data_IF_412104120365
#
_entry.id   IF_412104120365
#
_cell.length_a   1.000
_cell.length_b   1.000
_cell.length_c   1.000
_cell.angle_alpha   90.00
_cell.angle_beta   90.00
_cell.angle_gamma   90.00
#
_symmetry.space_group_name_H-M   'P 1'
#
loop_
_entity.id
_entity.type
_entity.pdbx_description
1 polymer ?
#
# COMPACT_ATOMS: atom_id res chain seq x y z
N UNK A 1 -12.12 13.94 -15.94
CA UNK A 1 -10.59 13.93 -17.28
C UNK A 1 -9.67 14.46 -15.85
N UNK A 2 -8.33 14.15 -15.35
CA UNK A 2 -7.39 14.66 -14.52
C UNK A 2 -6.40 15.72 -15.16
N UNK A 3 -7.08 16.89 -15.02
CA UNK A 3 -5.90 18.15 -15.05
C UNK A 3 -4.53 17.79 -15.39
N UNK A 4 -3.79 17.68 -14.05
CA UNK A 4 -2.50 17.01 -14.05
C UNK A 4 -2.29 15.93 -14.64
N UNK A 5 -2.31 15.28 -14.81
CA UNK A 5 -1.82 14.09 -16.16
C UNK A 5 -2.28 14.28 -17.66
N UNK A 6 -2.73 15.95 -17.94
CA UNK A 6 -2.73 16.64 -19.73
C UNK A 6 -4.16 15.73 -20.06
N UNK A 7 -4.84 15.19 -19.43
CA UNK A 7 -6.21 14.26 -20.01
C UNK A 7 -5.91 12.67 -19.91
N UNK A 8 -4.68 12.33 -20.01
CA UNK A 8 -3.96 10.96 -20.19
C UNK A 8 -5.19 9.61 -19.27
N UNK A 9 -5.26 10.31 -17.69
CA UNK A 9 -6.34 9.47 -16.86
C UNK A 9 -7.62 10.01 -16.73
N UNK A 10 -8.34 9.59 -16.68
CA UNK A 10 -10.12 9.95 -15.98
C UNK A 10 -9.91 9.09 -14.58
N UNK A 11 -10.55 9.14 -13.36
CA UNK A 11 -11.31 8.76 -12.77
C UNK A 11 -12.99 7.77 -12.94
N UNK A 12 -13.10 6.86 -12.44
CA UNK A 12 -14.55 6.25 -12.69
C UNK A 12 -15.23 6.78 -11.74
N UNK A 13 -16.66 7.67 -11.67
CA UNK A 13 -17.31 8.35 -11.33
C UNK A 13 -18.08 7.45 -10.03
N UNK A 14 -18.25 5.46 -10.65
CA UNK A 14 -18.80 4.82 -9.37
C UNK A 14 -17.84 4.07 -8.63
N UNK A 15 -16.71 3.69 -8.96
CA UNK A 15 -16.08 2.87 -8.11
C UNK A 15 -14.49 3.98 -7.74
N UNK A 16 -14.80 5.28 -7.70
CA UNK A 16 -13.15 6.09 -7.52
C UNK A 16 -11.68 5.60 -8.11
N UNK A 17 -11.89 4.53 -9.04
CA UNK A 17 -10.59 3.73 -9.38
C UNK A 17 -10.04 5.16 -10.77
N UNK A 18 -8.53 5.27 -10.73
CA UNK A 18 -8.24 5.77 -11.95
C UNK A 18 -7.48 4.94 -12.94
N UNK A 19 -8.15 5.37 -13.80
CA UNK A 19 -7.79 4.76 -15.15
C UNK A 19 -7.24 5.15 -16.35
N UNK A 20 -6.63 4.63 -17.51
CA UNK A 20 -6.06 5.41 -18.46
C UNK A 20 -7.61 6.09 -19.20
N UNK A 21 -7.38 6.40 -20.23
CA UNK A 21 -8.81 7.60 -20.82
C UNK A 21 -9.55 6.24 -21.56
N UNK A 22 -8.83 6.01 -21.90
CA UNK A 22 -9.19 5.03 -23.29
C UNK A 22 -8.24 3.42 -23.36
N UNK A 23 -8.92 2.05 -23.97
CA UNK A 23 -8.20 1.26 -23.62
C UNK A 23 -6.77 1.05 -24.87
N UNK A 24 -7.37 1.70 -25.49
CA UNK A 24 -5.78 1.72 -26.65
C UNK A 24 -4.78 2.81 -25.89
N UNK A 25 -5.23 3.37 -25.25
CA UNK A 25 -4.10 3.84 -24.51
C UNK A 25 -3.53 3.64 -23.44
N UNK A 26 -4.18 2.28 -22.46
CA UNK A 26 -3.72 1.54 -21.96
C UNK A 26 -2.71 0.50 -22.76
N UNK A 27 -3.21 -0.04 -23.56
CA UNK A 27 -2.53 -0.88 -24.37
C UNK A 27 -1.08 -0.52 -25.30
N UNK A 28 -0.91 1.04 -25.40
CA UNK A 28 -0.03 1.38 -25.89
C UNK A 28 0.89 1.96 -24.70
N UNK A 29 0.45 2.21 -23.44
CA UNK A 29 1.24 2.26 -22.21
C UNK A 29 2.16 0.92 -22.06
N UNK A 30 1.44 -0.13 -21.58
CA UNK A 30 1.95 -1.29 -21.40
C UNK A 30 2.58 -1.99 -22.35
N UNK A 31 2.33 -1.83 -23.60
CA UNK A 31 3.67 -2.40 -24.65
C UNK A 31 4.89 -1.44 -24.82
N UNK A 32 4.56 0.29 -24.16
CA UNK A 32 5.91 1.00 -24.25
C UNK A 32 6.62 1.13 -22.76
N UNK A 33 5.54 1.10 -22.31
CA UNK A 33 6.48 1.43 -20.52
C UNK A 33 7.57 1.12 -19.91
N UNK A 34 7.70 -0.79 -20.53
CA UNK A 34 9.47 -1.00 -20.59
C UNK A 34 10.56 -0.38 -20.58
N UNK A 35 10.23 0.47 -21.92
CA UNK A 35 11.37 1.39 -22.84
C UNK A 35 10.89 2.83 -22.41
N UNK A 36 10.21 3.60 -22.05
CA UNK A 36 10.44 4.74 -21.94
C UNK A 36 10.16 4.93 -19.86
N UNK A 37 9.41 3.94 -19.15
CA UNK A 37 9.83 4.23 -18.13
C UNK A 37 10.99 2.66 -17.15
N UNK A 38 12.21 2.32 -17.77
CA UNK A 38 12.78 1.33 -17.24
C UNK A 38 13.19 1.52 -15.65
N UNK A 39 13.04 2.73 -14.72
CA UNK A 39 13.37 2.80 -13.49
C UNK A 39 11.94 3.08 -12.51
N UNK A 40 10.85 2.82 -13.69
CA UNK A 40 9.76 2.91 -12.63
C UNK A 40 9.49 2.36 -11.34
N UNK A 41 9.40 0.95 -11.68
CA UNK A 41 9.61 0.21 -10.40
C UNK A 41 10.38 0.69 -9.23
N UNK A 42 11.85 0.82 -9.29
CA UNK A 42 12.44 1.87 -8.56
C UNK A 42 12.16 2.91 -8.34
N UNK A 43 11.55 3.48 -8.62
CA UNK A 43 11.74 5.11 -8.43
C UNK A 43 10.40 4.96 -7.62
N UNK A 44 9.17 3.90 -7.78
CA UNK A 44 8.14 3.80 -6.97
C UNK A 44 8.54 3.57 -5.57
N UNK A 45 9.03 2.74 -5.88
CA UNK A 45 9.40 1.43 -4.66
C UNK A 45 10.40 2.71 -3.41
N UNK A 46 11.69 3.47 -4.09
CA UNK A 46 12.22 4.38 -3.54
C UNK A 46 11.44 5.37 -2.60
N UNK A 47 10.09 5.99 -2.97
CA UNK A 47 9.25 6.98 -2.79
C UNK A 47 8.25 6.26 -1.87
N UNK A 48 8.21 4.77 -1.91
CA UNK A 48 7.19 4.12 -0.66
C UNK A 48 8.41 4.25 0.25
N UNK A 49 9.29 3.36 0.50
CA UNK A 49 10.11 2.93 1.33
C UNK A 49 10.87 4.48 2.22
N UNK A 50 10.73 5.72 1.82
CA UNK A 50 11.13 7.14 2.48
C UNK A 50 9.97 7.15 2.99
N UNK A 51 8.62 6.98 2.21
CA UNK A 51 7.03 7.58 2.89
C UNK A 51 6.67 6.68 3.85
N UNK A 52 7.03 5.09 4.09
CA UNK A 52 7.26 4.24 5.26
C UNK A 52 8.22 4.86 6.29
N UNK A 53 9.41 5.47 5.92
CA UNK A 53 10.61 5.83 6.78
C UNK A 53 9.93 6.77 7.63
N UNK A 54 9.58 7.77 7.07
CA UNK A 54 8.96 8.68 8.37
C UNK A 54 7.99 8.22 9.23
N UNK A 55 6.66 7.49 8.65
CA UNK A 55 6.07 6.69 9.94
C UNK A 55 6.34 6.18 11.28
N UNK A 56 7.64 5.79 11.13
CA UNK A 56 8.49 5.53 12.51
C UNK A 56 8.51 6.98 13.04
N UNK A 57 8.69 7.74 12.31
CA UNK A 57 9.15 9.30 13.39
C UNK A 57 7.19 9.76 13.69
N UNK A 58 6.69 9.15 13.09
CA UNK A 58 4.89 9.68 13.32
C UNK A 58 4.36 8.56 15.09
N UNK A 59 5.61 7.73 15.09
CA UNK A 59 5.37 7.29 16.65
C UNK A 59 4.05 6.34 16.45
N UNK A 60 3.74 5.65 14.97
CA UNK A 60 2.25 5.32 15.00
C UNK A 60 3.13 3.17 15.59
N UNK A 61 3.06 2.78 16.34
CA UNK A 61 3.24 1.57 17.24
C UNK A 61 1.88 0.85 17.12
N UNK A 62 1.57 -0.01 16.69
CA UNK A 62 0.33 -0.46 16.49
C UNK A 62 1.11 -2.15 17.66
N UNK A 63 1.41 -2.39 18.66
CA UNK A 63 1.33 -3.14 19.31
C UNK A 63 0.38 -4.29 19.17
N UNK A 64 0.21 -5.67 19.54
CA UNK A 64 -0.86 -6.58 19.36
C UNK A 64 -2.39 -6.21 19.63
N UNK A 65 -2.82 -5.58 18.43
CA UNK A 65 -4.05 -5.08 18.05
C UNK A 65 -5.67 -6.08 18.98
N UNK A 66 -6.10 -5.74 19.78
CA UNK A 66 -7.67 -5.80 19.67
C UNK A 66 -8.34 -5.24 18.94
N UNK A 67 -9.38 -5.40 18.78
CA UNK A 67 -10.20 -4.45 18.12
C UNK A 67 -10.65 -3.02 18.40
N UNK A 68 -10.56 -3.37 19.57
CA UNK A 68 -10.66 -1.99 20.09
C UNK A 68 -9.48 -0.62 20.04
N UNK A 69 -8.21 -1.54 19.72
CA UNK A 69 -7.20 -1.22 19.97
C UNK A 69 -7.02 0.10 18.40
N UNK A 70 -8.07 -0.89 17.03
CA UNK A 70 -7.67 0.03 15.85
C UNK A 70 -8.88 0.76 15.60
N UNK A 71 -10.28 1.02 16.70
CA UNK A 71 -11.00 1.98 16.67
C UNK A 71 -10.42 3.25 17.35
N UNK A 72 -9.50 3.07 18.31
CA UNK A 72 -9.14 4.15 19.26
C UNK A 72 -8.29 4.58 18.15
N UNK A 73 -7.21 3.79 17.31
CA UNK A 73 -6.25 4.19 16.23
C UNK A 73 -6.81 5.26 14.99
N UNK A 74 -7.93 4.78 14.72
CA UNK A 74 -8.49 5.38 13.98
C UNK A 74 -8.96 6.52 13.92
N UNK A 75 -9.54 7.41 15.35
CA UNK A 75 -9.81 8.17 15.74
C UNK A 75 -8.03 9.04 16.44
N UNK A 76 -7.08 8.77 16.40
CA UNK A 76 -5.65 8.80 16.71
C UNK A 76 -5.02 9.66 15.51
N UNK A 77 -5.39 8.33 14.65
CA UNK A 77 -4.93 9.34 13.02
C UNK A 77 -6.05 10.22 12.83
N UNK A 78 -6.65 10.48 13.40
CA UNK A 78 -7.79 12.00 12.40
C UNK A 78 -8.38 11.50 11.82
N UNK A 79 -8.73 10.17 10.79
CA UNK A 79 -9.32 10.61 9.44
C UNK A 79 -8.50 10.50 8.96
N UNK A 80 -7.23 11.12 8.89
CA UNK A 80 -5.98 11.36 7.64
C UNK A 80 -5.58 10.18 7.12
N UNK A 81 -6.06 9.32 7.28
CA UNK A 81 -5.88 8.04 6.12
C UNK A 81 -5.85 7.96 4.91
N UNK A 82 -4.87 8.45 4.35
CA UNK A 82 -4.52 9.42 2.75
C UNK A 82 -4.60 7.82 2.15
N UNK A 83 -4.90 8.29 0.81
CA UNK A 83 -4.91 7.17 -0.46
C UNK A 83 -3.43 6.75 -0.64
N UNK A 84 -2.56 7.90 -0.13
CA UNK A 84 -0.69 7.64 -0.30
C UNK A 84 -0.44 6.87 1.09
N UNK A 85 -1.24 6.64 2.03
CA UNK A 85 0.08 5.84 2.82
C UNK A 85 -0.96 4.14 2.75
N UNK A 86 -2.18 4.19 2.26
CA UNK A 86 -2.25 2.64 1.97
C UNK A 86 -2.26 2.36 0.74
N UNK A 87 -1.28 3.06 -0.52
CA UNK A 87 -0.95 2.73 -1.44
C UNK A 87 0.50 2.34 -0.92
N UNK A 88 1.69 2.91 -0.49
CA UNK A 88 2.43 3.22 -0.12
C UNK A 88 2.78 1.54 1.09
N UNK A 89 1.61 1.17 1.90
CA UNK A 89 1.96 -0.19 2.58
C UNK A 89 1.60 -1.37 2.12
N UNK A 90 0.33 -1.31 1.19
CA UNK A 90 0.23 -2.21 0.33
C UNK A 90 1.46 -2.83 -0.75
N UNK A 91 2.01 -2.00 -1.26
CA UNK A 91 2.90 -2.03 -2.88
C UNK A 91 4.05 -1.76 -2.64
N UNK A 92 4.85 -1.10 -1.52
CA UNK A 92 6.19 -0.73 -1.80
C UNK A 92 6.83 -2.28 -1.70
N UNK A 93 6.86 -3.40 -1.23
CA UNK A 93 7.10 -4.58 -1.56
C UNK A 93 7.10 -5.43 -2.71
N UNK A 94 5.80 -5.15 -3.33
CA UNK A 94 5.61 -5.48 -4.88
C UNK A 94 6.10 -4.78 -5.86
N UNK A 95 6.14 -3.27 -5.67
CA UNK A 95 7.67 -2.52 -6.55
C UNK A 95 8.81 -2.75 -6.22
N UNK A 96 9.54 -3.01 -4.95
CA UNK A 96 10.59 -4.25 -4.60
C UNK A 96 11.11 -5.10 -5.29
N UNK A 97 9.91 -6.37 -5.16
CA UNK A 97 10.26 -7.34 -5.87
C UNK A 97 10.52 -7.15 -7.61
N UNK A 98 10.04 -5.90 -8.55
CA UNK A 98 9.89 -6.16 -9.83
C UNK A 98 11.36 -5.65 -10.07
N UNK A 99 11.99 -4.63 -9.10
CA UNK A 99 13.51 -4.02 -9.44
C UNK A 99 14.43 -5.19 -9.25
N UNK A 100 15.72 -5.15 -10.04
CA UNK A 100 16.44 -6.06 -10.71
C UNK A 100 17.73 -5.51 -9.16
N UNK A 101 17.75 -4.66 -9.13
CA UNK A 101 18.66 -4.08 -8.05
C UNK A 101 18.36 -3.85 -6.84
N UNK A 102 18.73 -3.88 -5.78
CA UNK A 102 17.62 -3.39 -4.55
C UNK A 102 18.77 -1.91 -4.38
N UNK A 103 18.02 -1.05 -3.93
CA UNK A 103 18.72 0.68 -3.52
C UNK A 103 19.22 0.39 -2.24
N UNK A 104 19.92 1.36 -2.13
CA UNK A 104 20.75 1.96 -1.03
C UNK A 104 19.28 1.82 0.33
N UNK A 105 18.61 3.19 -0.19
CA UNK A 105 17.49 3.34 0.51
C UNK A 105 16.49 1.88 0.77
N UNK A 106 16.19 1.24 -0.03
CA UNK A 106 15.44 0.03 0.80
C UNK A 106 16.27 -0.51 1.56
N UNK A 107 17.33 -0.74 1.55
CA UNK A 107 18.70 -1.48 1.86
C UNK A 107 18.71 -0.55 3.82
N UNK A 108 18.33 0.43 3.56
CA UNK A 108 18.64 1.68 4.66
C UNK A 108 17.03 1.02 5.57
N UNK A 109 16.01 1.08 5.02
CA UNK A 109 14.95 0.84 5.48
C UNK A 109 14.39 -0.38 6.00
N UNK A 110 15.41 -1.45 5.70
CA UNK A 110 15.23 -2.84 6.27
C UNK A 110 16.07 -3.22 7.38
N UNK A 111 16.86 -2.18 7.44
CA UNK A 111 17.76 -2.59 8.69
C UNK A 111 17.21 -1.86 9.96
N UNK A 112 16.47 -0.43 9.58
CA UNK A 112 15.63 -0.05 10.55
C UNK A 112 14.31 -0.75 11.02
N UNK A 113 14.43 -1.76 11.81
CA UNK A 113 13.60 -2.40 12.52
C UNK A 113 12.42 -1.53 13.30
N UNK A 114 12.30 -0.69 13.76
CA UNK A 114 11.71 0.68 14.08
C UNK A 114 10.90 1.06 12.96
N UNK A 115 10.98 0.87 11.94
CA UNK A 115 10.52 1.57 10.38
C UNK A 115 9.49 -0.02 10.00
N UNK A 116 10.33 -0.78 9.55
CA UNK A 116 9.88 -2.20 9.17
C UNK A 116 8.80 -2.93 10.38
N UNK A 117 8.93 -2.61 11.45
CA UNK A 117 7.65 -2.46 12.55
C UNK A 117 6.33 -1.75 12.18
N UNK A 118 6.71 -0.40 12.53
CA UNK A 118 5.81 0.00 12.06
C UNK A 118 5.04 0.46 10.71
N UNK A 119 6.09 -0.32 9.80
CA UNK A 119 5.20 -0.29 8.30
C UNK A 119 4.49 -1.69 8.50
N UNK A 120 4.60 -2.45 8.89
CA UNK A 120 3.98 -4.25 8.90
C UNK A 120 3.00 -3.71 9.84
N UNK A 121 2.79 -3.19 10.75
CA UNK A 121 1.92 -2.85 11.49
C UNK A 121 0.73 -1.75 11.33
N UNK A 122 1.27 -0.54 10.52
CA UNK A 122 0.19 0.01 9.41
C UNK A 122 -0.05 -0.71 8.59
N UNK A 123 0.16 -1.74 7.42
CA UNK A 123 -0.22 -2.62 6.74
C UNK A 123 -1.57 -3.74 7.21
N UNK A 124 -1.21 -4.04 8.76
CA UNK A 124 -2.69 -4.85 9.19
C UNK A 124 -3.27 -4.11 9.43
N UNK A 125 -3.43 -3.16 9.80
CA UNK A 125 -4.56 -1.67 9.89
C UNK A 125 -5.09 -1.73 8.79
N UNK A 126 -4.50 -1.32 7.68
CA UNK A 126 -4.86 -1.41 6.31
C UNK A 126 -5.77 -2.38 5.77
N UNK A 127 -5.34 -3.35 5.79
CA UNK A 127 -6.16 -4.92 5.69
C UNK A 127 -7.51 -5.11 6.24
N UNK A 128 -7.20 -4.61 7.54
CA UNK A 128 -8.17 -4.43 8.77
C UNK A 128 -9.66 -3.32 8.18
N UNK A 129 -9.08 -2.29 7.48
CA UNK A 129 -9.91 -1.10 8.08
C UNK A 129 -10.66 -1.39 6.03
N UNK A 130 -9.69 -1.74 4.82
CA UNK A 130 -10.03 -1.88 3.27
C UNK A 130 -10.45 -3.21 2.97
N UNK A 131 -10.25 -4.27 3.84
CA UNK A 131 -10.67 -5.44 3.47
C UNK A 131 -11.61 -6.29 4.29
N UNK A 132 -11.23 -6.76 5.53
CA UNK A 132 -11.56 -7.32 6.65
C UNK A 132 -13.02 -6.33 7.13
N UNK A 133 -12.92 -5.24 7.64
CA UNK A 133 -14.36 -4.51 7.88
C UNK A 133 -15.38 -4.61 7.46
N UNK A 134 -15.16 -4.01 5.97
CA UNK A 134 -16.12 -4.26 4.72
C UNK A 134 -16.42 -5.47 4.68
N UNK A 135 -15.70 -6.91 4.26
CA UNK A 135 -16.50 -8.13 4.40
C UNK A 135 -17.17 -8.53 5.80
N UNK A 136 -16.77 -8.17 7.18
CA UNK A 136 -17.72 -8.27 8.14
C UNK A 136 -18.94 -7.44 7.93
N UNK A 137 -18.75 -6.14 7.36
CA UNK A 137 -20.06 -5.18 7.42
C UNK A 137 -21.25 -5.33 6.21
N UNK A 138 -20.18 -6.54 4.76
CA UNK A 138 -21.33 -6.70 3.64
C UNK A 138 -21.01 -5.47 2.64
N UNK A 139 -20.09 -4.75 2.43
CA UNK A 139 -19.62 -3.99 1.81
C UNK A 139 -18.80 -3.52 0.45
N UNK A 140 -18.35 -5.25 0.69
CA UNK A 140 -17.22 -5.59 -0.71
C UNK A 140 -18.29 -7.07 -0.94
N UNK A 141 -18.08 -7.04 -2.55
CA UNK A 141 -18.61 -8.07 -3.20
C UNK A 141 -17.86 -9.77 -3.11
N UNK A 142 -17.41 -10.27 -2.44
CA UNK A 142 -16.76 -11.44 -2.80
C UNK A 142 -15.95 -11.78 -3.96
N UNK A 143 -15.02 -11.09 -4.22
CA UNK A 143 -13.62 -11.31 -4.92
C UNK A 143 -12.72 -12.19 -4.38
N UNK A 144 -12.57 -13.55 -4.77
CA UNK A 144 -11.94 -14.74 -3.42
C UNK A 144 -9.99 -14.82 -4.10
N UNK A 145 -10.14 -13.99 -5.05
CA UNK A 145 -8.72 -13.97 -6.11
C UNK A 145 -7.68 -12.55 -5.15
N UNK A 146 -7.92 -11.74 -4.56
CA UNK A 146 -7.48 -10.94 -3.35
C UNK A 146 -7.65 -10.83 -2.30
N UNK A 147 -8.32 -11.88 -1.88
CA UNK A 147 -8.55 -12.23 -0.24
C UNK A 147 -7.39 -13.60 0.08
N UNK A 148 -6.63 -14.12 -0.32
CA UNK A 148 -5.63 -15.33 -0.45
C UNK A 148 -4.52 -14.88 -0.46
N UNK A 149 -3.89 -13.96 -1.33
CA UNK A 149 -2.67 -13.26 -1.00
C UNK A 149 -2.91 -11.99 -0.25
N UNK A 150 -3.79 -11.52 0.67
CA UNK A 150 -3.85 -10.67 1.50
C UNK A 150 -3.98 -11.10 2.67
N UNK A 151 -4.87 -12.15 2.62
CA UNK A 151 -4.77 -12.88 4.15
C UNK A 151 -3.44 -14.24 4.15
N UNK A 152 -2.88 -14.52 3.11
CA UNK A 152 -1.43 -15.21 3.38
C UNK A 152 0.17 -13.99 3.70
N UNK A 153 0.01 -13.06 2.90
CA UNK A 153 0.88 -11.57 3.76
C UNK A 153 0.27 -11.83 5.25
N UNK A 154 -0.70 -11.66 5.43
CA UNK A 154 -0.73 -11.17 6.78
C UNK A 154 -0.63 -12.23 7.85
N UNK A 155 -1.08 -13.36 7.84
CA UNK A 155 -0.12 -14.82 8.16
C UNK A 155 1.22 -15.13 8.65
N UNK A 156 1.80 -14.59 7.01
CA UNK A 156 3.06 -14.72 6.99
C UNK A 156 3.82 -13.30 7.75
N UNK A 157 3.61 -12.15 8.17
CA UNK A 157 3.94 -10.92 8.59
C UNK A 157 3.37 -11.14 10.12
N UNK A 158 2.62 -12.16 10.91
CA UNK A 158 1.96 -11.90 11.99
C UNK A 158 3.09 -12.44 13.23
N UNK A 159 4.24 -13.17 12.62
CA UNK A 159 4.91 -13.81 13.45
C UNK A 159 6.17 -13.00 14.13
N UNK A 160 6.11 -11.67 13.08
CA UNK A 160 7.18 -10.72 13.44
C UNK A 160 6.25 -9.61 14.64
N UNK A 161 4.86 -9.67 14.46
CA UNK A 161 4.33 -8.80 15.54
C UNK A 161 4.11 -9.40 16.72
N UNK A 162 3.94 -10.61 16.71
CA UNK A 162 3.30 -11.62 18.09
C UNK A 162 4.45 -11.80 19.28
N UNK A 163 6.11 -11.67 18.96
CA UNK A 163 6.92 -11.77 20.35
C UNK A 163 6.95 -9.81 20.39
N UNK A 164 5.52 -9.51 21.31
CA UNK A 164 5.92 -8.86 22.32
C UNK A 164 6.44 -9.54 23.70
#
# INVERSE_FOLDING_TARGET
MVSVCAGLVTVDGNSGIIRLVHYTTQEYFERTRGRWLPDAESYITKVCVTYLSFMSFRQIRLGCLTAEDFLFRREALGGNWNTLDVYVTLNWGHHAREISTICDEVMQFLRDKSAVRAASDLMAFTLWETVVRRWVTGDLPPNKGVFDDAARLFLDLTPLSLNC
#
